data_IF_745450006991
#
_entry.id   IF_745450006991
#
_cell.length_a   1.000
_cell.length_b   1.000
_cell.length_c   1.000
_cell.angle_alpha   90.00
_cell.angle_beta   90.00
_cell.angle_gamma   90.00
#
_symmetry.space_group_name_H-M   'P 1'
#
loop_
_entity.id
_entity.type
_entity.pdbx_description
1 polymer ?
#
# COMPACT_ATOMS: atom_id res chain seq x y z
N UNK A 1 -12.01 42.35 2.11
CA UNK A 1 -12.22 41.55 3.43
C UNK A 1 -11.90 40.16 2.60
N UNK A 2 -10.64 40.05 2.87
CA UNK A 2 -10.26 38.75 2.86
C UNK A 2 -9.66 38.45 4.02
N UNK A 3 -10.88 37.52 4.86
CA UNK A 3 -10.69 37.43 6.11
C UNK A 3 -9.59 36.25 6.66
N UNK A 4 -8.61 36.97 6.75
CA UNK A 4 -7.55 36.79 8.26
C UNK A 4 -7.94 35.55 9.03
N UNK A 5 -8.13 34.54 8.17
CA UNK A 5 -8.56 32.81 9.05
C UNK A 5 -7.01 31.69 8.52
N UNK A 6 -6.32 32.42 7.32
CA UNK A 6 -4.73 31.61 7.29
C UNK A 6 -3.67 31.50 8.45
N UNK A 7 -3.88 32.13 8.85
CA UNK A 7 -2.86 32.77 10.54
C UNK A 7 -2.48 31.79 11.14
N UNK A 8 -2.71 30.27 10.71
CA UNK A 8 -2.23 29.37 11.24
C UNK A 8 -1.70 28.38 10.58
N UNK A 9 -0.39 28.03 10.07
CA UNK A 9 0.03 27.41 9.02
C UNK A 9 -0.21 26.30 9.75
N UNK A 10 -0.88 25.92 8.19
CA UNK A 10 -1.41 24.03 8.35
C UNK A 10 -0.31 23.39 9.25
N UNK A 11 -0.62 22.75 10.08
CA UNK A 11 0.11 22.71 11.14
C UNK A 11 1.55 21.61 10.84
N UNK A 12 1.10 20.49 9.88
CA UNK A 12 1.72 19.50 9.74
C UNK A 12 3.11 19.49 8.92
N UNK A 13 3.25 20.21 7.56
CA UNK A 13 3.82 21.09 6.58
C UNK A 13 5.02 21.75 7.46
N UNK A 14 4.13 23.14 8.08
CA UNK A 14 4.82 24.06 8.75
C UNK A 14 6.03 23.47 9.79
N UNK A 15 5.72 22.04 10.58
CA UNK A 15 6.52 21.48 11.93
C UNK A 15 7.68 20.50 10.82
N UNK A 16 7.35 20.61 9.35
CA UNK A 16 8.49 20.04 8.62
C UNK A 16 9.34 20.96 8.01
N UNK A 17 9.50 22.08 8.04
CA UNK A 17 10.22 23.44 7.28
C UNK A 17 11.51 23.01 7.00
N UNK A 18 12.29 22.41 8.13
CA UNK A 18 13.91 22.19 8.15
C UNK A 18 14.09 21.04 6.74
N UNK A 19 12.72 20.19 6.78
CA UNK A 19 13.21 18.84 5.62
C UNK A 19 13.16 19.56 4.16
N UNK A 20 12.22 20.64 4.46
CA UNK A 20 11.69 21.39 2.96
C UNK A 20 12.70 21.95 2.52
N UNK A 21 13.75 22.74 3.36
CA UNK A 21 14.59 24.14 3.35
C UNK A 21 15.76 23.19 2.51
N UNK A 22 16.23 21.46 3.00
CA UNK A 22 17.14 20.25 2.43
C UNK A 22 16.97 20.96 1.01
N UNK A 23 16.46 21.29 0.66
CA UNK A 23 15.94 21.05 -1.20
C UNK A 23 17.16 22.16 -1.64
N UNK A 24 17.95 21.56 -2.26
CA UNK A 24 18.98 22.19 -3.23
C UNK A 24 18.27 22.52 -4.69
N UNK A 25 17.20 21.83 -5.23
CA UNK A 25 16.90 22.33 -6.44
C UNK A 25 17.74 21.60 -7.32
N UNK A 26 18.68 20.59 -7.50
CA UNK A 26 19.45 19.91 -8.40
C UNK A 26 18.46 19.30 -9.33
N UNK A 27 17.77 18.35 -9.11
CA UNK A 27 16.93 18.02 -10.37
C UNK A 27 17.17 16.52 -10.31
N UNK A 28 18.24 15.65 -9.52
CA UNK A 28 18.60 14.40 -9.76
C UNK A 28 17.34 13.41 -9.46
N UNK A 29 16.55 14.05 -8.44
CA UNK A 29 15.50 13.09 -7.97
C UNK A 29 14.38 12.79 -9.09
N UNK A 30 14.45 13.55 -10.07
CA UNK A 30 13.12 13.70 -11.67
C UNK A 30 13.35 12.19 -11.86
N UNK A 31 14.40 11.80 -12.56
CA UNK A 31 14.66 10.68 -13.41
C UNK A 31 14.37 9.16 -12.59
N UNK A 32 14.35 9.60 -11.17
CA UNK A 32 14.07 8.54 -10.40
C UNK A 32 12.28 8.37 -9.73
N UNK A 33 11.81 9.63 -10.05
CA UNK A 33 10.27 9.76 -9.93
C UNK A 33 9.78 9.62 -11.47
N UNK A 34 8.68 7.83 -10.93
CA UNK A 34 7.96 7.32 -12.08
C UNK A 34 6.83 8.14 -12.74
N UNK A 35 6.28 8.91 -11.53
CA UNK A 35 5.19 9.77 -12.10
C UNK A 35 5.92 10.85 -13.30
N UNK A 36 6.99 11.45 -12.42
CA UNK A 36 7.55 12.45 -14.04
C UNK A 36 8.11 11.80 -15.10
N UNK A 37 8.43 10.77 -15.20
CA UNK A 37 9.01 9.93 -16.09
C UNK A 37 7.53 9.48 -17.11
N UNK A 38 6.66 9.37 -16.58
CA UNK A 38 5.17 8.77 -17.28
C UNK A 38 4.73 10.38 -17.54
N UNK A 39 4.70 11.56 -17.01
CA UNK A 39 3.99 12.89 -17.30
C UNK A 39 4.98 13.88 -18.15
N UNK A 40 6.00 14.00 -17.52
CA UNK A 40 6.86 14.92 -18.28
C UNK A 40 6.97 15.84 -17.64
N UNK A 41 5.77 16.36 -16.70
CA UNK A 41 5.11 17.10 -16.08
C UNK A 41 5.91 18.05 -14.59
N UNK A 42 7.24 19.00 -14.55
CA UNK A 42 7.72 18.87 -13.38
C UNK A 42 7.04 19.28 -12.26
N UNK A 43 5.81 19.68 -12.31
CA UNK A 43 4.78 19.79 -11.01
C UNK A 43 4.70 18.84 -10.48
N UNK A 44 4.54 17.61 -11.54
CA UNK A 44 4.44 15.80 -10.97
C UNK A 44 5.79 15.26 -10.64
N UNK A 45 7.24 15.91 -10.58
CA UNK A 45 8.35 15.44 -10.50
C UNK A 45 8.19 15.76 -8.40
N UNK A 46 9.02 15.03 -7.54
CA UNK A 46 9.78 15.15 -6.57
C UNK A 46 10.24 17.05 -6.24
N UNK A 47 10.77 17.19 -7.15
CA UNK A 47 11.52 18.72 -7.00
C UNK A 47 10.14 19.67 -7.19
N UNK A 48 9.29 19.56 -8.04
CA UNK A 48 8.01 20.70 -8.37
C UNK A 48 7.52 20.40 -7.31
N UNK A 49 7.16 19.17 -6.76
CA UNK A 49 6.34 19.20 -5.30
C UNK A 49 6.99 19.85 -4.40
N UNK A 50 8.22 19.45 -4.28
CA UNK A 50 8.60 20.37 -2.92
C UNK A 50 8.62 22.17 -2.89
N UNK A 51 8.62 22.52 -4.69
CA UNK A 51 8.84 24.05 -4.47
C UNK A 51 7.09 24.22 -4.53
N UNK A 52 6.01 23.30 -5.24
CA UNK A 52 4.44 23.42 -4.73
C UNK A 52 4.10 23.51 -2.90
N UNK A 53 4.75 22.95 -2.45
CA UNK A 53 4.80 22.70 -0.69
C UNK A 53 5.36 24.02 -0.03
N UNK A 54 6.68 24.46 -0.76
CA UNK A 54 7.03 25.65 -0.26
C UNK A 54 5.83 27.12 -0.69
N UNK A 55 5.51 26.81 -1.44
CA UNK A 55 5.14 28.09 -2.06
C UNK A 55 3.73 28.29 -1.40
N UNK A 56 3.09 27.14 -1.41
CA UNK A 56 1.80 26.99 0.04
C UNK A 56 2.64 27.40 1.38
N UNK A 57 3.59 27.01 1.79
CA UNK A 57 3.96 27.04 3.05
C UNK A 57 4.52 28.90 3.41
N UNK A 58 4.69 29.48 2.22
CA UNK A 58 5.41 30.61 1.86
C UNK A 58 3.86 31.89 1.74
N UNK A 59 3.02 31.38 1.45
CA UNK A 59 1.47 31.94 1.17
C UNK A 59 1.40 32.49 -0.36
N UNK A 60 2.16 31.48 -1.06
CA UNK A 60 2.12 32.32 -2.19
C UNK A 60 1.38 31.15 -3.36
N UNK A 61 0.42 30.20 -2.61
CA UNK A 61 -0.72 29.82 -3.01
C UNK A 61 -1.10 29.13 -2.34
N UNK A 62 -2.64 28.96 -2.43
CA UNK A 62 -3.35 28.92 -0.89
C UNK A 62 -3.25 26.98 -1.04
N UNK A 63 -3.52 26.56 0.03
CA UNK A 63 -4.17 25.21 0.44
C UNK A 63 -4.78 24.49 -0.28
N UNK A 64 -5.52 25.30 -0.57
CA UNK A 64 -7.36 24.49 -1.53
C UNK A 64 -7.06 24.77 -3.08
N UNK A 65 -6.08 25.02 -3.33
CA UNK A 65 -5.42 25.58 -4.59
C UNK A 65 -5.84 23.73 -5.72
N UNK A 66 -6.65 23.77 -6.44
CA UNK A 66 -6.94 22.48 -7.17
C UNK A 66 -5.75 21.93 -7.68
N UNK A 67 -4.53 23.05 -8.30
CA UNK A 67 -3.42 22.74 -8.75
C UNK A 67 -2.34 21.80 -7.98
N UNK A 68 -2.60 22.23 -6.30
CA UNK A 68 -1.81 21.56 -5.17
C UNK A 68 -1.93 20.65 -5.07
N UNK A 69 -3.00 20.89 -4.81
CA UNK A 69 -3.97 18.98 -4.25
C UNK A 69 -3.63 18.01 -5.58
N UNK A 70 -3.92 18.46 -6.91
CA UNK A 70 -3.80 17.38 -7.75
C UNK A 70 -2.61 17.01 -7.81
N UNK A 71 -1.23 17.71 -7.99
CA UNK A 71 -0.13 17.60 -8.22
C UNK A 71 0.56 16.69 -6.73
N UNK A 72 0.42 16.95 -5.93
CA UNK A 72 0.43 15.92 -4.80
C UNK A 72 -0.16 14.34 -4.50
N UNK A 73 -1.44 14.73 -4.63
CA UNK A 73 -2.12 13.23 -5.08
C UNK A 73 -1.89 12.57 -6.19
N UNK A 74 -0.85 12.99 -7.57
CA UNK A 74 -0.51 12.11 -8.36
C UNK A 74 1.09 11.40 -7.99
N UNK A 75 1.22 11.94 -6.52
CA UNK A 75 2.37 11.14 -5.87
C UNK A 75 2.33 9.68 -5.49
N UNK A 76 2.43 8.67 -5.80
CA UNK A 76 2.71 7.27 -5.88
C UNK A 76 3.38 6.71 -3.81
N UNK A 77 4.07 7.79 -3.62
CA UNK A 77 4.62 7.63 -2.08
C UNK A 77 5.99 6.97 -2.52
N UNK A 78 6.04 6.35 -3.13
CA UNK A 78 7.07 5.13 -3.58
C UNK A 78 8.35 5.22 -2.75
N UNK A 79 8.73 7.13 -2.76
CA UNK A 79 10.03 7.69 -1.97
C UNK A 79 10.93 7.24 -2.61
N UNK A 80 11.38 6.48 -4.09
CA UNK A 80 12.55 6.40 -4.61
C UNK A 80 13.49 7.55 -5.11
N UNK A 81 13.18 8.82 -4.95
CA UNK A 81 13.50 10.19 -5.16
C UNK A 81 14.22 10.27 -3.39
N UNK A 82 14.06 9.98 -2.48
CA UNK A 82 14.93 10.24 -1.40
C UNK A 82 16.09 9.28 -1.46
N UNK A 83 16.47 7.96 -2.13
CA UNK A 83 17.13 7.45 -2.07
C UNK A 83 18.29 8.02 -3.53
N UNK A 84 17.88 8.57 -4.19
CA UNK A 84 18.54 9.39 -5.35
C UNK A 84 19.31 11.05 -4.98
N UNK A 85 18.60 11.21 -3.89
CA UNK A 85 18.82 12.59 -2.99
C UNK A 85 19.71 12.97 -2.73
N UNK A 86 21.11 13.55 -2.96
CA UNK A 86 22.26 13.77 -2.51
C UNK A 86 22.22 14.52 -1.47
N UNK A 87 21.00 15.77 -1.19
CA UNK A 87 20.54 16.40 -0.26
C UNK A 87 20.34 15.72 0.99
N UNK A 88 19.65 14.78 0.95
CA UNK A 88 19.13 13.50 1.82
C UNK A 88 17.29 14.14 2.41
N UNK A 89 17.00 15.08 1.19
CA UNK A 89 15.86 15.02 1.80
C UNK A 89 14.74 14.31 1.80
N UNK A 90 13.59 14.24 3.18
CA UNK A 90 12.84 13.05 3.85
C UNK A 90 11.49 13.62 3.09
N UNK A 91 11.71 13.14 1.90
CA UNK A 91 10.35 13.87 0.81
C UNK A 91 9.18 12.80 1.33
N UNK A 92 8.84 12.05 2.09
CA UNK A 92 7.85 10.76 2.05
C UNK A 92 7.42 11.62 3.69
N UNK A 93 7.55 12.21 4.51
CA UNK A 93 7.23 12.96 5.64
C UNK A 93 6.35 14.37 5.53
N UNK A 94 7.42 15.11 4.36
CA UNK A 94 6.68 16.31 3.70
C UNK A 94 5.12 15.98 2.79
N UNK A 95 5.54 14.41 2.44
CA UNK A 95 4.31 14.18 1.18
C UNK A 95 3.23 13.73 2.59
N UNK A 96 3.21 13.43 3.27
CA UNK A 96 2.63 12.94 4.21
C UNK A 96 1.97 13.90 5.03
N UNK A 97 3.10 15.59 5.40
CA UNK A 97 2.64 16.10 5.86
C UNK A 97 1.81 17.08 5.04
N UNK A 98 1.68 17.53 4.15
CA UNK A 98 1.21 17.75 2.83
C UNK A 98 -0.09 17.70 2.77
N UNK A 99 -0.62 15.91 2.68
CA UNK A 99 -1.69 15.30 2.20
C UNK A 99 -2.48 15.31 3.61
N UNK A 100 -2.36 15.49 4.91
CA UNK A 100 -2.73 15.70 5.91
C UNK A 100 -3.18 17.03 6.05
N UNK A 101 -2.72 18.04 5.96
CA UNK A 101 -3.00 19.34 5.48
C UNK A 101 -4.00 19.76 4.28
N UNK A 102 -4.00 19.39 3.30
CA UNK A 102 -5.26 19.15 2.35
C UNK A 102 -6.31 18.96 2.88
N UNK A 103 -6.03 17.44 3.75
CA UNK A 103 -7.57 17.00 4.24
C UNK A 103 -7.86 17.92 4.77
N UNK A 104 -7.54 18.77 5.89
CA UNK A 104 -7.56 19.38 6.61
C UNK A 104 -8.58 20.74 6.38
N UNK A 105 -7.49 21.25 5.49
CA UNK A 105 -8.47 22.72 4.57
C UNK A 105 -9.49 22.06 4.11
N UNK A 106 -9.54 20.64 3.38
CA UNK A 106 -11.38 20.43 2.57
C UNK A 106 -11.78 19.18 3.02
N UNK A 107 -12.30 19.14 4.14
CA UNK A 107 -12.79 18.42 5.02
C UNK A 107 -13.61 17.67 4.51
N UNK A 108 -13.49 16.43 4.07
CA UNK A 108 -14.67 15.69 2.88
C UNK A 108 -15.96 15.60 3.67
N UNK A 109 -17.13 16.31 3.37
CA UNK A 109 -18.26 15.74 4.12
C UNK A 109 -19.10 15.35 3.39
N UNK A 110 -19.92 14.04 4.07
CA UNK A 110 -20.87 13.13 3.77
C UNK A 110 -20.97 11.56 4.13
N UNK A 111 -21.88 10.80 4.18
CA UNK A 111 -22.32 10.30 4.55
C UNK A 111 -21.14 9.21 4.51
N UNK A 112 -21.00 9.07 2.94
CA UNK A 112 -19.82 8.00 2.06
C UNK A 112 -18.50 8.16 3.05
N UNK A 113 -17.69 9.51 3.44
CA UNK A 113 -16.75 9.41 4.24
C UNK A 113 -16.77 9.39 6.04
N UNK A 114 -18.19 9.12 6.36
CA UNK A 114 -18.32 8.91 7.55
C UNK A 114 -19.01 7.39 7.58
N UNK A 115 -19.29 6.35 6.75
CA UNK A 115 -19.06 5.14 6.64
C UNK A 115 -17.91 4.96 6.02
N UNK A 116 -17.11 5.32 5.81
CA UNK A 116 -15.36 4.76 5.29
C UNK A 116 -14.87 4.71 6.90
N UNK A 117 -14.94 5.83 7.34
CA UNK A 117 -14.35 6.44 8.71
C UNK A 117 -15.11 5.38 10.15
N UNK A 118 -16.52 5.02 9.40
CA UNK A 118 -16.80 3.81 10.78
C UNK A 118 -16.08 2.57 10.48
N UNK A 119 -15.83 2.17 9.01
CA UNK A 119 -15.52 0.81 8.53
C UNK A 119 -14.19 0.85 8.96
N UNK A 120 -13.24 1.82 8.17
CA UNK A 120 -11.69 1.59 9.14
C UNK A 120 -11.62 1.30 10.10
N UNK A 121 -12.37 2.13 11.53
CA UNK A 121 -12.20 2.37 12.61
C UNK A 121 -12.55 0.93 13.20
N UNK A 122 -13.97 0.40 12.75
CA UNK A 122 -15.06 -0.72 13.46
C UNK A 122 -14.71 -2.32 12.59
N UNK A 123 -14.21 -1.65 11.64
CA UNK A 123 -14.22 -3.47 10.68
C UNK A 123 -12.78 -3.44 10.46
N UNK A 124 -12.00 -2.44 9.94
CA UNK A 124 -10.77 -3.14 9.54
C UNK A 124 -9.75 -3.11 11.11
N UNK A 125 -9.72 -2.74 11.81
CA UNK A 125 -8.98 -2.80 12.69
C UNK A 125 -9.00 -3.53 13.65
N UNK A 126 -10.38 -4.74 13.43
CA UNK A 126 -10.67 -6.04 14.17
C UNK A 126 -10.60 -7.04 13.41
N UNK A 127 -9.67 -8.09 13.39
CA UNK A 127 -9.31 -9.13 12.76
C UNK A 127 -10.80 -10.19 12.72
N UNK A 128 -11.00 -9.85 13.98
CA UNK A 128 -12.55 -10.48 13.82
C UNK A 128 -13.68 -10.24 12.96
N UNK A 129 -14.06 -9.26 13.03
CA UNK A 129 -14.84 -8.24 12.24
C UNK A 129 -14.53 -8.16 10.70
N UNK A 130 -13.21 -8.06 10.12
CA UNK A 130 -12.53 -7.89 8.91
C UNK A 130 -12.49 -9.48 8.08
N UNK A 131 -12.57 -10.45 9.08
CA UNK A 131 -12.57 -12.05 8.74
C UNK A 131 -14.10 -12.09 8.36
N UNK A 132 -14.62 -12.06 8.87
CA UNK A 132 -16.49 -11.94 8.96
C UNK A 132 -16.95 -11.02 7.65
N UNK A 133 -16.54 -9.69 7.48
CA UNK A 133 -16.65 -8.89 6.23
C UNK A 133 -16.23 -9.77 5.22
N UNK A 134 -14.65 -10.23 4.83
CA UNK A 134 -14.45 -11.32 4.03
C UNK A 134 -14.98 -12.09 3.55
N UNK A 135 -15.59 -12.87 4.44
CA UNK A 135 -16.37 -14.17 4.20
C UNK A 135 -17.65 -13.79 3.84
N UNK A 136 -18.28 -12.71 4.09
CA UNK A 136 -19.73 -12.29 3.42
C UNK A 136 -19.23 -11.58 2.38
N UNK A 137 -17.93 -10.96 2.00
CA UNK A 137 -17.46 -10.90 0.27
C UNK A 137 -17.40 -11.62 -0.28
N UNK A 138 -17.10 -13.11 0.02
CA UNK A 138 -16.62 -14.52 -0.94
C UNK A 138 -17.98 -14.79 -1.20
N UNK A 139 -19.04 -14.70 -0.28
CA UNK A 139 -20.32 -15.53 -0.29
C UNK A 139 -21.07 -14.56 -1.45
N UNK A 140 -21.11 -13.12 -1.32
CA UNK A 140 -22.08 -12.48 -2.50
C UNK A 140 -21.01 -12.98 -4.07
N UNK A 141 -19.94 -12.97 -4.10
CA UNK A 141 -19.08 -13.34 -5.26
C UNK A 141 -19.25 -14.75 -5.31
N UNK A 142 -19.50 -15.66 -4.44
CA UNK A 142 -19.80 -16.84 -5.10
C UNK A 142 -20.87 -17.48 -5.47
N UNK A 143 -22.17 -16.40 -4.79
CA UNK A 143 -23.37 -16.58 -5.54
C UNK A 143 -23.83 -15.79 -6.33
N UNK A 144 -22.85 -15.62 -6.85
CA UNK A 144 -22.31 -14.53 -8.06
C UNK A 144 -23.36 -12.84 -8.33
N UNK A 145 -23.90 -12.86 -7.20
CA UNK A 145 -23.90 -11.10 -6.36
C UNK A 145 -24.08 -10.20 -7.23
N UNK A 146 -22.83 -10.60 -7.08
CA UNK A 146 -21.56 -9.27 -7.49
C UNK A 146 -21.80 -8.72 -8.66
N UNK A 147 -21.71 -9.89 -10.14
CA UNK A 147 -21.78 -10.53 -11.18
C UNK A 147 -22.92 -9.77 -11.53
N UNK A 148 -24.47 -9.95 -11.12
CA UNK A 148 -25.63 -9.75 -11.95
C UNK A 148 -25.33 -8.35 -11.31
N UNK A 149 -25.72 -7.51 -10.07
CA UNK A 149 -25.39 -6.51 -9.64
C UNK A 149 -24.99 -5.44 -10.98
N UNK A 150 -23.42 -6.01 -11.49
CA UNK A 150 -22.57 -5.28 -12.23
C UNK A 150 -23.46 -5.31 -14.15
N UNK A 151 -24.03 -6.79 -14.16
CA UNK A 151 -24.68 -6.46 -15.06
C UNK A 151 -25.70 -5.55 -15.72
N UNK A 152 -26.72 -5.50 -14.08
CA UNK A 152 -27.55 -4.25 -14.04
C UNK A 152 -26.69 -3.03 -14.00
N UNK A 153 -28.17 -2.05 -14.70
CA UNK A 153 -27.71 -0.66 -14.51
C UNK A 153 -27.69 -0.15 -13.57
N UNK A 154 -27.79 -0.73 -11.88
CA UNK A 154 -27.86 -0.62 -10.98
C UNK A 154 -26.40 -0.07 -9.86
N UNK A 155 -24.98 -0.86 -10.58
CA UNK A 155 -24.05 -0.49 -9.42
C UNK A 155 -23.76 0.68 -10.54
N UNK A 156 -23.94 1.12 -12.08
CA UNK A 156 -23.36 2.49 -12.03
C UNK A 156 -24.09 3.44 -12.05
N UNK A 157 -25.49 3.42 -11.55
CA UNK A 157 -25.93 4.50 -10.85
C UNK A 157 -25.96 4.47 -9.64
N UNK A 158 -25.36 4.02 -9.04
CA UNK A 158 -25.54 4.16 -7.88
C UNK A 158 -23.87 5.03 -6.77
N UNK A 159 -22.72 4.51 -7.89
CA UNK A 159 -21.66 4.95 -7.95
C UNK A 159 -20.75 4.28 -8.72
N UNK A 160 -20.24 5.36 -9.18
CA UNK A 160 -18.30 4.62 -9.79
C UNK A 160 -17.39 3.67 -8.71
N UNK A 161 -16.80 4.50 -7.61
CA UNK A 161 -17.07 3.46 -6.37
C UNK A 161 -17.29 2.39 -5.99
N UNK A 162 -18.45 1.98 -6.11
CA UNK A 162 -19.36 0.96 -6.38
C UNK A 162 -18.80 -0.27 -7.20
N UNK A 163 -18.96 0.58 -8.48
CA UNK A 163 -18.96 -0.63 -9.50
C UNK A 163 -17.71 -1.26 -9.49
N UNK A 164 -16.34 -0.04 -9.28
CA UNK A 164 -15.22 -0.48 -8.90
C UNK A 164 -14.57 -1.30 -7.98
N UNK A 165 -15.69 -1.29 -6.27
CA UNK A 165 -15.77 -2.26 -5.87
C UNK A 165 -15.84 -4.17 -5.98
N UNK A 166 -17.05 -3.71 -6.74
CA UNK A 166 -17.87 -5.04 -7.33
C UNK A 166 -16.87 -5.68 -8.25
N UNK A 167 -16.45 -4.81 -9.40
CA UNK A 167 -15.29 -5.81 -10.35
C UNK A 167 -14.18 -6.05 -9.42
N UNK A 168 -13.30 -5.52 -8.73
CA UNK A 168 -12.50 -5.68 -7.58
C UNK A 168 -13.05 -6.98 -6.79
N UNK A 169 -14.26 -7.38 -6.57
CA UNK A 169 -14.77 -8.79 -5.47
C UNK A 169 -15.20 -9.51 -6.90
N UNK A 170 -15.14 -9.03 -7.94
CA UNK A 170 -15.08 -10.48 -9.06
C UNK A 170 -13.81 -10.53 -9.66
N UNK A 171 -13.11 -9.99 -9.68
CA UNK A 171 -11.48 -10.16 -10.04
C UNK A 171 -10.76 -11.12 -8.78
N UNK A 172 -11.24 -11.40 -7.54
CA UNK A 172 -11.37 -12.09 -6.34
C UNK A 172 -11.18 -13.35 -6.67
N UNK A 173 -12.42 -13.29 -7.76
CA UNK A 173 -12.91 -15.42 -8.02
C UNK A 173 -11.62 -15.50 -8.33
N UNK A 174 -11.07 -17.24 -8.08
CA UNK A 174 -10.30 -17.79 -8.70
C UNK A 174 -10.31 -17.54 -9.99
N UNK A 175 -9.45 -17.24 -10.29
CA UNK A 175 -9.12 -17.86 -12.04
C UNK A 175 -9.50 -19.39 -11.96
N UNK A 176 -10.88 -19.97 -12.14
CA UNK A 176 -10.90 -20.97 -12.72
C UNK A 176 -10.25 -21.14 -13.30
N UNK A 177 -9.02 -22.33 -13.25
CA UNK A 177 -8.17 -22.92 -14.44
C UNK A 177 -9.61 -24.04 -15.34
N UNK A 178 -10.16 -23.28 -16.41
CA UNK A 178 -10.98 -23.30 -16.47
C UNK A 178 -11.18 -25.06 -17.40
N UNK A 179 -12.33 -26.04 -17.08
CA UNK A 179 -11.96 -26.88 -17.95
C UNK A 179 -12.28 -26.52 -19.32
N UNK A 180 -11.27 -26.11 -19.89
CA UNK A 180 -10.86 -26.05 -21.50
C UNK A 180 -9.88 -26.92 -21.51
N UNK A 181 -9.94 -27.53 -22.99
CA UNK A 181 -8.77 -28.62 -22.91
C UNK A 181 -7.58 -28.40 -22.39
N UNK A 182 -6.60 -29.15 -22.10
CA UNK A 182 -5.37 -29.09 -21.13
C UNK A 182 -4.33 -28.04 -22.12
N UNK A 183 -4.31 -26.64 -21.80
CA UNK A 183 -3.69 -25.93 -22.18
C UNK A 183 -3.37 -24.90 -21.49
N UNK A 184 -1.41 -25.35 -21.44
CA UNK A 184 -1.12 -24.66 -20.75
C UNK A 184 -0.51 -23.68 -19.61
N UNK A 185 -1.01 -23.44 -18.50
CA UNK A 185 0.38 -22.32 -17.67
C UNK A 185 0.91 -23.36 -17.47
N UNK A 186 2.31 -23.55 -18.06
CA UNK A 186 3.10 -24.34 -18.25
C UNK A 186 3.23 -24.51 -16.54
N UNK A 187 3.83 -25.89 -16.24
CA UNK A 187 3.98 -26.27 -14.62
C UNK A 187 5.81 -25.40 -14.60
N UNK A 188 5.61 -24.63 -13.88
CA UNK A 188 7.18 -24.03 -13.82
C UNK A 188 7.97 -25.36 -13.00
N UNK A 189 8.60 -26.06 -14.53
CA UNK A 189 9.53 -27.04 -14.16
C UNK A 189 10.56 -26.41 -13.63
N UNK A 190 10.46 -26.67 -11.86
CA UNK A 190 11.76 -26.10 -11.49
C UNK A 190 13.36 -27.26 -12.37
N UNK A 191 13.67 -25.84 -12.73
CA UNK A 191 15.16 -25.70 -13.57
C UNK A 191 16.06 -27.06 -13.09
N UNK A 192 16.46 -27.93 -14.02
CA UNK A 192 17.56 -28.80 -13.10
C UNK A 192 18.32 -27.83 -12.82
N UNK A 193 19.23 -27.83 -11.86
CA UNK A 193 20.29 -26.77 -11.10
C UNK A 193 21.52 -27.81 -11.30
N UNK A 194 22.21 -27.21 -12.64
CA UNK A 194 23.44 -27.87 -12.80
C UNK A 194 24.40 -26.99 -11.91
N UNK A 195 24.70 -27.46 -10.90
CA UNK A 195 25.69 -26.53 -9.71
C UNK A 195 26.17 -27.50 -8.58
N UNK A 196 27.02 -27.41 -8.34
CA UNK A 196 27.96 -27.87 -7.25
C UNK A 196 26.76 -28.10 -5.76
N UNK A 197 26.32 -29.00 -5.49
CA UNK A 197 25.68 -29.31 -3.87
C UNK A 197 25.75 -29.35 -2.96
N UNK A 198 25.92 -28.56 -2.25
CA UNK A 198 26.74 -28.72 -0.90
C UNK A 198 25.30 -28.88 0.13
N UNK A 199 25.04 -29.93 0.47
CA UNK A 199 23.74 -30.78 1.33
C UNK A 199 23.10 -30.30 2.70
N UNK A 200 23.81 -29.45 3.13
CA UNK A 200 23.71 -28.67 3.95
C UNK A 200 22.37 -27.58 5.15
N UNK A 201 22.25 -26.69 4.02
CA UNK A 201 21.19 -25.38 4.35
C UNK A 201 19.72 -25.57 3.99
N UNK A 202 19.86 -25.96 5.17
CA UNK A 202 18.23 -25.70 4.91
C UNK A 202 17.58 -24.08 5.42
N UNK A 203 17.34 -23.66 3.99
CA UNK A 203 17.05 -22.39 4.59
C UNK A 203 15.31 -22.61 5.13
N UNK A 204 15.01 -21.28 5.87
CA UNK A 204 13.68 -21.22 6.95
C UNK A 204 13.07 -19.85 5.79
N UNK A 205 12.28 -19.82 5.32
CA UNK A 205 11.47 -18.77 4.79
C UNK A 205 10.29 -18.26 6.31
N UNK A 206 9.82 -17.23 6.03
CA UNK A 206 9.26 -16.47 6.49
C UNK A 206 7.77 -15.89 5.78
N UNK A 207 6.88 -16.46 5.08
CA UNK A 207 5.90 -15.80 4.66
C UNK A 207 4.89 -14.72 5.22
N UNK A 208 5.06 -13.84 5.10
CA UNK A 208 3.82 -12.66 5.26
C UNK A 208 2.73 -12.08 4.61
N UNK A 209 1.29 -13.09 5.66
CA UNK A 209 0.51 -13.10 5.20
C UNK A 209 -0.29 -11.89 5.56
N UNK A 210 -0.94 -10.91 4.10
CA UNK A 210 -1.50 -9.90 4.26
C UNK A 210 -2.80 -10.23 4.41
N UNK A 211 -4.22 -9.10 5.59
CA UNK A 211 -5.15 -9.23 5.52
C UNK A 211 -5.75 -9.55 4.14
N UNK A 212 -5.82 -8.37 3.33
CA UNK A 212 -6.77 -8.57 2.11
C UNK A 212 -5.93 -9.97 2.07
N UNK A 213 -4.90 -10.01 1.82
CA UNK A 213 -4.79 -11.09 0.64
C UNK A 213 -5.43 -12.71 1.23
N UNK A 214 -5.01 -12.44 2.79
CA UNK A 214 -5.49 -14.30 3.80
C UNK A 214 -7.07 -13.55 3.63
N UNK A 215 -8.00 -12.66 3.36
CA UNK A 215 -9.19 -12.63 3.29
C UNK A 215 -9.85 -13.22 1.58
N UNK A 216 -9.61 -12.71 0.98
CA UNK A 216 -9.87 -12.39 -0.66
C UNK A 216 -9.16 -13.33 -1.34
N UNK A 217 -7.82 -13.05 -1.55
CA UNK A 217 -6.83 -13.81 -2.39
C UNK A 217 -6.24 -14.40 -1.96
N UNK A 218 -6.29 -15.74 -1.36
CA UNK A 218 -5.61 -16.71 -1.10
C UNK A 218 -4.91 -17.36 -1.74
N UNK A 219 -5.37 -17.52 -2.67
CA UNK A 219 -4.38 -18.00 -4.28
C UNK A 219 -3.11 -17.42 -4.45
N UNK A 220 -2.94 -16.42 -3.71
CA UNK A 220 -1.77 -15.56 -4.05
C UNK A 220 -0.96 -16.16 -2.89
N UNK A 221 -1.27 -16.28 -1.73
CA UNK A 221 -0.20 -16.70 -0.51
C UNK A 221 0.31 -17.81 -0.91
N UNK A 222 -0.98 -18.75 -1.13
CA UNK A 222 -0.55 -20.54 -1.87
C UNK A 222 0.66 -20.78 -3.17
N UNK A 223 0.47 -19.33 -3.56
CA UNK A 223 1.26 -19.49 -4.97
C UNK A 223 2.40 -19.23 -4.44
N UNK A 224 2.60 -18.67 -3.56
CA UNK A 224 4.21 -17.71 -3.47
C UNK A 224 4.62 -18.73 -2.23
N UNK A 225 3.83 -19.54 -1.38
CA UNK A 225 4.14 -20.55 -0.65
C UNK A 225 4.91 -21.54 -1.52
N UNK A 226 4.43 -22.21 -3.15
CA UNK A 226 4.39 -22.89 -3.91
C UNK A 226 6.07 -22.47 -4.58
N UNK A 227 5.55 -20.69 -4.42
CA UNK A 227 7.52 -21.06 -5.51
C UNK A 227 8.58 -20.84 -4.25
N UNK A 228 8.57 -20.68 -3.21
CA UNK A 228 9.17 -20.55 -2.01
C UNK A 228 9.91 -21.89 -1.78
N UNK A 229 8.87 -22.65 -1.98
CA UNK A 229 8.92 -24.49 -1.30
C UNK A 229 10.30 -25.21 -2.36
N UNK A 230 9.71 -24.86 -3.86
CA UNK A 230 10.45 -24.91 -5.10
C UNK A 230 11.71 -24.43 -5.04
N UNK A 231 11.68 -23.12 -4.72
CA UNK A 231 13.18 -21.99 -4.97
C UNK A 231 14.20 -22.47 -3.97
N UNK A 232 13.73 -22.63 -2.90
CA UNK A 232 14.83 -22.73 -1.47
C UNK A 232 14.69 -23.95 -0.66
N UNK A 233 14.75 -25.16 -1.46
CA UNK A 233 14.33 -26.18 -0.57
C UNK A 233 13.91 -25.82 0.63
N UNK A 234 12.73 -25.77 0.52
CA UNK A 234 12.47 -25.14 2.21
C UNK A 234 11.67 -25.86 3.24
N UNK A 235 12.02 -26.53 3.90
CA UNK A 235 10.89 -27.97 4.73
C UNK A 235 10.28 -27.53 5.64
N UNK A 236 10.22 -26.21 6.14
CA UNK A 236 9.10 -25.44 6.46
C UNK A 236 9.03 -24.23 6.47
N UNK A 237 7.73 -23.88 5.98
CA UNK A 237 7.37 -22.15 6.16
C UNK A 237 6.19 -22.19 6.69
N UNK A 238 6.78 -21.03 7.75
CA UNK A 238 5.96 -20.61 8.53
C UNK A 238 4.90 -19.60 8.28
N UNK A 239 3.91 -19.53 8.16
CA UNK A 239 3.05 -18.49 7.66
C UNK A 239 2.87 -17.58 8.98
N UNK A 240 3.14 -16.11 9.04
CA UNK A 240 2.88 -14.99 10.19
C UNK A 240 1.50 -14.34 9.41
N UNK A 241 0.10 -14.91 9.91
CA UNK A 241 -0.74 -13.81 10.05
C UNK A 241 -0.93 -12.35 11.32
N UNK A 242 -0.78 -11.06 10.84
CA UNK A 242 -1.54 -10.21 11.95
C UNK A 242 -2.22 -10.60 13.12
N UNK A 243 -2.18 -11.06 14.52
CA UNK A 243 -2.72 -11.37 14.97
C UNK A 243 -2.97 -9.75 15.79
N UNK A 244 -3.86 -9.01 16.42
CA UNK A 244 -4.13 -7.53 16.71
C UNK A 244 -3.00 -7.66 17.68
N UNK A 245 -2.08 -6.51 17.87
CA UNK A 245 -0.93 -6.82 18.90
C UNK A 245 0.53 -6.88 18.85
N UNK A 246 0.63 -7.15 17.50
CA UNK A 246 2.04 -7.45 17.34
C UNK A 246 2.55 -6.05 16.12
N UNK A 247 2.63 -5.23 16.87
CA UNK A 247 3.28 -3.83 15.95
C UNK A 247 4.92 -3.90 16.00
N UNK A 248 5.71 -4.09 15.42
CA UNK A 248 6.93 -3.98 15.10
C UNK A 248 7.61 -3.15 15.84
N UNK A 249 7.25 -1.88 16.51
CA UNK A 249 7.70 -1.15 17.45
C UNK A 249 7.61 -1.10 18.81
N UNK A 250 7.19 -2.56 19.08
CA UNK A 250 7.28 -2.64 20.83
C UNK A 250 8.20 -3.81 20.76
N UNK A 251 9.24 -3.66 21.46
CA UNK A 251 10.79 -4.23 21.69
C UNK A 251 10.20 -5.50 21.82
N UNK A 252 11.10 -6.34 21.55
CA UNK A 252 11.10 -7.95 21.24
C UNK A 252 11.50 -8.26 22.57
N UNK A 253 10.68 -8.25 23.61
CA UNK A 253 10.60 -8.75 25.17
C UNK A 253 11.10 -9.93 25.07
N UNK A 254 11.95 -10.59 24.41
CA UNK A 254 12.74 -11.78 24.73
C UNK A 254 11.36 -13.36 25.14
N UNK A 255 10.76 -13.72 24.52
CA UNK A 255 9.85 -14.89 24.92
C UNK A 255 10.96 -15.92 24.76
N UNK A 256 11.23 -16.98 26.01
CA UNK A 256 11.68 -18.19 26.44
C UNK A 256 12.52 -19.02 25.07
N UNK A 257 11.37 -18.54 24.18
CA UNK A 257 11.67 -19.55 23.13
C UNK A 257 13.39 -19.70 22.29
N UNK A 258 13.69 -17.92 22.49
CA UNK A 258 15.15 -17.42 21.88
C UNK A 258 16.31 -17.87 22.58
N UNK A 259 15.89 -18.41 24.37
CA UNK A 259 16.82 -19.38 25.11
C UNK A 259 17.48 -20.86 24.65
N UNK A 260 16.65 -21.62 24.37
CA UNK A 260 17.18 -22.83 23.22
C UNK A 260 17.87 -23.04 22.70
N UNK A 261 17.89 -21.52 21.39
CA UNK A 261 19.16 -21.86 20.28
C UNK A 261 20.88 -21.29 20.71
N UNK A 262 20.38 -20.70 21.59
CA UNK A 262 22.28 -19.95 22.31
C UNK A 262 22.65 -21.29 23.01
N UNK A 263 22.63 -22.60 23.52
CA UNK A 263 22.81 -23.10 24.11
C UNK A 263 23.21 -24.81 22.88
N UNK A 264 23.28 -24.48 21.98
CA UNK A 264 23.69 -25.61 20.90
C UNK A 264 24.97 -24.77 20.14
N UNK A 265 26.05 -24.05 20.79
CA UNK A 265 27.00 -23.21 19.86
C UNK A 265 27.84 -23.39 20.66
N UNK A 266 28.35 -24.10 21.73
CA UNK A 266 29.41 -24.37 22.65
C UNK A 266 29.36 -25.71 22.91
#
# INVERSE_FOLDING_TARGET
>A
MFATSSALLTNALAAEEEKLLACVHCGLCLEACPTYVATGDENDGPRGRLYLMRAVKEERLAIESPSFETHIDRCLGCRACEAACPAGVEYGQLLEAARADIVRARPRRGGVHALLRFALRHVWLQPRRLRAAFAFARFLRDFKVARLLLKTRFAREMSPQFEFALELLESSSGYRTGSGPAGGIDRVHAAPRDGVQDASTFSRALLFKSCVTEGLFQRVNEATKRVLEAAARCTRTRAISMAPGLWPGKTLTRSRTARRIATRQS
#
